data_IF_680038212526
#
_entry.id   IF_680038212526
#
_cell.length_a   1.000
_cell.length_b   1.000
_cell.length_c   1.000
_cell.angle_alpha   90.00
_cell.angle_beta   90.00
_cell.angle_gamma   90.00
#
_symmetry.space_group_name_H-M   'P 1'
#
loop_
_entity.id
_entity.type
_entity.pdbx_description
1 polymer ?
#
# COMPACT_ATOMS: atom_id res chain seq x y z
N UNK A 1 24.34 12.79 4.19
CA UNK A 1 23.83 12.50 2.24
C UNK A 1 22.60 12.01 2.19
N UNK A 2 21.25 11.77 1.58
CA UNK A 2 20.42 10.91 1.61
C UNK A 2 20.68 9.47 1.40
N UNK A 3 21.65 9.20 0.31
CA UNK A 3 21.90 7.95 -0.16
C UNK A 3 23.09 7.45 0.15
N UNK A 4 23.76 8.13 1.37
CA UNK A 4 25.02 8.01 2.47
C UNK A 4 24.43 6.58 3.04
N UNK A 5 25.47 5.15 3.40
CA UNK A 5 25.25 4.16 4.08
C UNK A 5 24.66 4.63 5.42
N UNK A 6 25.32 5.42 5.93
CA UNK A 6 24.89 6.26 7.08
C UNK A 6 23.54 6.48 7.38
N UNK A 7 23.57 7.80 6.76
CA UNK A 7 22.29 8.54 6.39
C UNK A 7 20.69 8.06 6.50
N UNK A 8 20.90 6.86 6.42
CA UNK A 8 19.40 5.97 6.88
C UNK A 8 17.90 5.98 5.70
N UNK A 9 18.23 6.75 4.85
CA UNK A 9 17.52 7.26 4.13
C UNK A 9 15.80 7.99 4.48
N UNK A 10 16.39 8.84 5.46
CA UNK A 10 15.29 9.68 6.01
C UNK A 10 14.38 10.59 5.22
N UNK A 11 13.05 10.46 5.82
CA UNK A 11 12.39 11.33 4.93
C UNK A 11 12.40 12.81 4.57
N UNK A 12 12.00 13.57 3.97
CA UNK A 12 12.22 14.96 3.52
C UNK A 12 12.32 15.88 4.11
N UNK A 13 11.85 15.86 4.87
CA UNK A 13 11.69 17.00 6.43
C UNK A 13 12.92 16.54 6.87
N UNK A 14 13.58 15.52 7.54
CA UNK A 14 14.40 15.92 8.05
C UNK A 14 16.09 15.57 6.94
N UNK A 15 15.74 15.25 6.11
CA UNK A 15 16.65 15.13 5.08
C UNK A 15 16.80 16.80 4.98
N UNK A 16 15.80 17.62 4.62
CA UNK A 16 15.99 19.39 4.36
C UNK A 16 16.82 19.93 5.61
N UNK A 17 16.24 19.18 6.64
CA UNK A 17 16.81 20.26 7.84
C UNK A 17 18.57 20.09 7.92
N UNK A 18 18.77 18.59 7.44
CA UNK A 18 20.40 18.25 7.20
C UNK A 18 20.94 19.47 6.70
N UNK A 19 20.44 19.61 5.46
CA UNK A 19 20.94 19.78 4.48
C UNK A 19 21.28 21.49 4.34
N UNK A 20 19.83 22.45 5.34
CA UNK A 20 19.87 23.44 5.41
C UNK A 20 20.67 24.07 6.75
N UNK A 21 21.29 23.08 7.47
CA UNK A 21 22.39 23.22 8.86
C UNK A 21 23.73 23.61 7.83
N UNK A 22 24.45 23.35 6.46
CA UNK A 22 25.48 23.43 6.03
C UNK A 22 25.39 24.10 4.55
N UNK A 23 24.18 24.23 4.40
CA UNK A 23 24.08 24.90 2.69
C UNK A 23 22.76 25.65 2.40
N UNK A 24 22.53 26.62 1.60
CA UNK A 24 21.66 27.56 1.35
C UNK A 24 21.60 27.63 -0.16
N UNK A 25 21.00 27.98 -0.73
CA UNK A 25 20.20 28.10 -2.52
C UNK A 25 18.89 28.23 -2.69
N UNK A 26 18.81 28.99 -3.54
CA UNK A 26 17.28 29.47 -3.88
C UNK A 26 16.74 28.19 -4.71
N UNK A 27 15.26 27.73 -4.21
CA UNK A 27 14.72 26.56 -4.49
C UNK A 27 15.42 24.73 -3.75
N UNK A 28 16.16 24.87 -2.97
CA UNK A 28 16.42 23.89 -2.15
C UNK A 28 15.59 22.75 -1.60
N UNK A 29 14.15 23.15 -1.09
CA UNK A 29 13.36 22.22 -0.98
C UNK A 29 12.91 21.76 -1.69
N UNK A 30 12.65 22.50 -3.14
CA UNK A 30 12.54 21.61 -4.03
C UNK A 30 13.22 20.33 -4.53
N UNK A 31 14.13 20.94 -4.77
CA UNK A 31 15.60 19.46 -4.80
C UNK A 31 16.05 18.84 -4.12
N UNK A 32 15.56 18.85 -2.46
CA UNK A 32 15.72 17.91 -1.73
C UNK A 32 14.32 17.48 -2.01
N UNK A 33 12.95 17.42 -2.12
CA UNK A 33 11.83 16.76 -2.03
C UNK A 33 12.00 15.98 -3.42
N UNK A 34 12.73 16.39 -4.47
CA UNK A 34 13.00 15.47 -5.70
C UNK A 34 14.01 14.40 -5.61
N UNK A 35 14.82 14.66 -5.00
CA UNK A 35 15.92 13.82 -4.29
C UNK A 35 15.45 12.10 -3.70
N UNK A 36 14.73 13.14 -2.35
CA UNK A 36 14.16 12.12 -1.88
C UNK A 36 12.89 11.27 -2.54
N UNK A 37 12.08 11.61 -3.53
CA UNK A 37 11.11 10.83 -3.86
C UNK A 37 11.34 10.26 -5.60
N UNK A 38 12.72 10.19 -5.71
CA UNK A 38 13.47 9.27 -6.69
C UNK A 38 14.51 8.10 -6.38
N UNK A 39 14.41 8.38 -5.08
CA UNK A 39 15.55 7.47 -4.53
C UNK A 39 15.01 5.92 -4.67
N UNK A 40 15.22 5.18 -5.04
CA UNK A 40 14.92 3.69 -5.63
C UNK A 40 14.49 3.04 -4.62
N UNK A 41 15.78 2.95 -3.49
CA UNK A 41 15.92 2.01 -2.66
C UNK A 41 14.39 2.66 -1.35
N UNK A 42 14.18 4.27 -1.41
CA UNK A 42 12.71 4.77 -0.17
C UNK A 42 11.44 3.84 -1.05
N UNK A 43 11.96 3.98 -2.38
CA UNK A 43 10.53 3.54 -2.91
C UNK A 43 10.46 2.29 -2.72
N UNK A 44 11.63 1.12 -2.74
CA UNK A 44 11.12 0.22 -2.87
C UNK A 44 10.56 -0.45 -1.91
N UNK A 45 11.01 -0.07 -0.21
CA UNK A 45 10.84 -0.04 0.91
C UNK A 45 9.03 0.32 1.18
N UNK A 46 9.14 1.68 0.98
CA UNK A 46 7.92 2.25 1.38
C UNK A 46 7.00 1.73 0.47
N UNK A 47 6.05 0.64 1.49
CA UNK A 47 4.98 -0.07 1.05
C UNK A 47 3.69 0.97 0.28
N UNK A 48 2.79 0.86 -0.65
CA UNK A 48 2.28 1.56 -1.24
C UNK A 48 0.96 2.25 0.03
N UNK A 49 0.73 4.17 -0.38
CA UNK A 49 0.22 4.94 0.00
C UNK A 49 -1.12 3.90 0.41
N UNK A 50 -1.38 3.62 1.89
CA UNK A 50 -2.57 3.34 1.96
C UNK A 50 -3.90 3.87 1.09
N UNK A 51 -3.85 2.39 -0.15
CA UNK A 51 -5.34 2.39 -0.89
C UNK A 51 -6.34 2.19 -0.42
N UNK A 52 -7.17 3.56 -0.39
CA UNK A 52 -8.29 3.47 -0.13
C UNK A 52 -9.23 2.89 -0.75
N UNK A 53 -9.39 1.89 -0.81
CA UNK A 53 -9.68 0.16 -1.47
C UNK A 53 -11.21 1.24 -2.25
N UNK A 54 -11.51 1.10 -3.51
CA UNK A 54 -12.80 1.29 -4.42
C UNK A 54 -14.09 0.57 -3.78
N UNK A 55 -15.37 0.69 -3.21
CA UNK A 55 -16.04 -0.14 -2.20
C UNK A 55 -16.18 -0.98 -3.30
N UNK A 56 -16.22 -2.35 -2.78
CA UNK A 56 -17.02 -3.82 -3.05
C UNK A 56 -18.32 -3.53 -4.03
N UNK A 57 -18.41 -3.79 -5.78
CA UNK A 57 -19.62 -3.44 -5.84
C UNK A 57 -20.79 -4.99 -5.73
N UNK A 58 -21.57 -4.92 -6.21
CA UNK A 58 -23.04 -5.74 -6.12
C UNK A 58 -22.94 -6.14 -7.43
N UNK A 59 -22.93 -7.92 -7.92
CA UNK A 59 -22.82 -8.22 -9.05
C UNK A 59 -24.62 -8.32 -9.54
N UNK A 60 -25.08 -7.61 -10.03
CA UNK A 60 -26.57 -7.36 -10.61
C UNK A 60 -26.93 -8.61 -11.28
N UNK A 61 -28.51 -9.34 -11.22
CA UNK A 61 -28.26 -10.07 -12.12
C UNK A 61 -29.98 -9.40 -13.15
N UNK A 62 -30.22 -9.32 -14.12
CA UNK A 62 -31.41 -9.29 -14.82
C UNK A 62 -32.13 -10.20 -14.91
N UNK A 63 -32.53 -11.46 -14.78
CA UNK A 63 -32.77 -12.64 -15.04
C UNK A 63 -32.64 -13.48 -14.31
N UNK A 64 -33.61 -14.42 -14.39
CA UNK A 64 -33.46 -15.57 -13.44
C UNK A 64 -32.64 -16.83 -13.92
N UNK A 65 -31.76 -17.25 -12.86
CA UNK A 65 -30.77 -18.01 -12.88
C UNK A 65 -29.57 -17.53 -14.00
N UNK A 66 -29.53 -16.19 -14.16
CA UNK A 66 -28.15 -15.04 -14.63
C UNK A 66 -27.02 -15.73 -13.91
N UNK A 67 -26.47 -15.79 -12.43
CA UNK A 67 -25.52 -15.55 -11.39
C UNK A 67 -25.98 -16.65 -10.30
N UNK A 68 -25.18 -17.67 -10.32
CA UNK A 68 -25.55 -18.43 -9.47
C UNK A 68 -24.28 -18.66 -8.24
N UNK A 69 -24.32 -17.91 -6.87
CA UNK A 69 -23.00 -18.24 -5.84
C UNK A 69 -23.28 -19.07 -5.18
N UNK A 70 -22.15 -20.43 -4.98
CA UNK A 70 -22.34 -21.26 -4.38
C UNK A 70 -21.13 -21.58 -3.09
N UNK A 71 -21.27 -21.76 -1.67
CA UNK A 71 -20.39 -21.50 -1.39
C UNK A 71 -20.28 -23.15 -0.22
N UNK A 72 -19.55 -23.72 0.15
CA UNK A 72 -19.77 -24.88 0.39
C UNK A 72 -18.97 -24.62 2.51
N UNK A 73 -20.32 -24.97 3.40
CA UNK A 73 -20.46 -24.98 4.79
C UNK A 73 -20.01 -26.20 5.52
N UNK A 74 -19.33 -26.06 6.50
CA UNK A 74 -19.03 -26.96 7.15
C UNK A 74 -17.42 -26.97 7.68
N UNK A 75 -17.17 -28.56 8.59
CA UNK A 75 -18.05 -29.39 8.88
C UNK A 75 -19.42 -28.73 9.32
N UNK A 76 -20.21 -29.37 9.49
CA UNK A 76 -21.46 -29.71 10.61
C UNK A 76 -21.32 -30.70 11.21
N UNK A 77 -22.69 -30.74 12.19
CA UNK A 77 -22.83 -31.89 12.49
C UNK A 77 -23.11 -33.19 11.34
N UNK A 78 -22.87 -34.32 11.79
CA UNK A 78 -22.94 -35.46 10.78
C UNK A 78 -24.29 -36.19 11.18
N UNK A 79 -25.43 -35.86 9.96
CA UNK A 79 -26.50 -36.34 9.87
C UNK A 79 -26.78 -38.26 10.44
N UNK A 80 -28.04 -38.37 10.18
CA UNK A 80 -27.91 -39.84 10.64
C UNK A 80 -27.43 -40.80 9.36
N UNK A 81 -27.96 -39.79 8.02
CA UNK A 81 -27.18 -40.95 6.79
C UNK A 81 -26.12 -40.45 6.28
N UNK A 82 -25.63 -39.82 7.15
CA UNK A 82 -23.80 -39.38 7.19
C UNK A 82 -22.87 -37.99 6.35
N UNK A 83 -23.81 -36.79 6.22
CA UNK A 83 -23.54 -35.91 5.57
C UNK A 83 -22.70 -34.73 6.64
N UNK A 84 -22.06 -33.79 6.18
CA UNK A 84 -21.06 -33.04 7.62
C UNK A 84 -20.87 -31.74 6.44
N UNK A 85 -21.33 -31.82 5.57
CA UNK A 85 -20.57 -30.72 4.62
C UNK A 85 -21.79 -30.16 2.98
#
# INVERSE_FOLDING_TARGET
MHDSRYAGHLGERRTLARVRSRFYWPGMSGDVHTWCRTCTQCARRKGPTKNNRAPMQAMAARYPLQRVGMDILGPLEKTPSGNRY
#
